data_IF_724834693649
#
_entry.id   IF_724834693649
#
_cell.length_a   1.000
_cell.length_b   1.000
_cell.length_c   1.000
_cell.angle_alpha   90.00
_cell.angle_beta   90.00
_cell.angle_gamma   90.00
#
_symmetry.space_group_name_H-M   'P 1'
#
loop_
_entity.id
_entity.type
_entity.pdbx_description
1 polymer ?
#
# COMPACT_ATOMS: atom_id res chain seq x y z
N UNK A 1 64.86 21.33 -10.23
CA UNK A 1 64.11 22.16 -11.24
C UNK A 1 62.83 21.51 -12.19
N UNK A 2 63.40 20.29 -12.54
CA UNK A 2 62.84 19.40 -13.13
C UNK A 2 61.36 18.63 -12.19
N UNK A 3 61.84 18.28 -10.94
CA UNK A 3 60.59 17.69 -10.01
C UNK A 3 59.61 18.36 -9.89
N UNK A 4 59.96 19.87 -9.44
CA UNK A 4 58.93 21.25 -9.14
C UNK A 4 58.11 21.19 -9.86
N UNK A 5 58.47 21.37 -11.43
CA UNK A 5 57.22 21.62 -12.37
C UNK A 5 56.46 20.05 -12.56
N UNK A 6 56.89 18.63 -11.90
CA UNK A 6 56.28 17.93 -12.51
C UNK A 6 54.96 18.19 -11.06
N UNK A 7 55.31 18.66 -10.29
CA UNK A 7 54.12 18.56 -8.86
C UNK A 7 53.26 19.74 -9.35
N UNK A 8 54.15 21.11 -9.90
CA UNK A 8 52.73 22.10 -10.49
C UNK A 8 52.06 21.64 -11.39
N UNK A 9 52.41 20.84 -12.57
CA UNK A 9 51.36 20.33 -13.57
C UNK A 9 50.74 19.63 -12.95
N UNK A 10 50.71 18.67 -12.44
CA UNK A 10 49.59 17.73 -11.44
C UNK A 10 48.52 18.29 -10.83
N UNK A 11 49.02 19.20 -9.57
CA UNK A 11 48.14 20.31 -8.62
C UNK A 11 47.48 21.01 -9.99
N UNK A 12 47.87 21.92 -11.03
CA UNK A 12 47.01 22.06 -12.13
C UNK A 12 45.95 21.35 -12.86
N UNK A 13 46.54 20.00 -13.15
CA UNK A 13 45.31 19.19 -13.78
C UNK A 13 44.36 18.71 -12.83
N UNK A 14 44.59 18.69 -11.13
CA UNK A 14 43.84 17.97 -10.43
C UNK A 14 42.65 19.26 -10.22
N UNK A 15 42.92 20.85 -9.71
CA UNK A 15 42.38 21.66 -10.12
C UNK A 15 41.57 21.84 -11.25
N UNK A 16 42.09 21.68 -12.49
CA UNK A 16 40.69 21.65 -13.51
C UNK A 16 39.93 20.58 -13.73
N UNK A 17 40.46 19.76 -12.79
CA UNK A 17 39.14 18.08 -12.69
C UNK A 17 38.28 18.76 -11.65
N UNK A 18 38.39 19.32 -10.72
CA UNK A 18 37.28 19.96 -10.01
C UNK A 18 36.75 20.68 -10.39
N UNK A 19 36.55 21.54 -11.61
CA UNK A 19 35.94 23.05 -11.60
C UNK A 19 35.52 22.32 -13.19
N UNK A 20 34.76 20.79 -13.25
CA UNK A 20 34.69 20.10 -14.53
C UNK A 20 32.79 19.98 -14.07
N UNK A 21 32.16 20.08 -12.87
CA UNK A 21 30.93 19.77 -12.92
C UNK A 21 30.58 20.48 -12.26
N UNK A 22 29.98 21.20 -13.69
CA UNK A 22 28.87 22.55 -13.19
C UNK A 22 27.94 21.85 -14.13
N UNK A 23 26.90 21.44 -13.06
CA UNK A 23 25.36 21.19 -13.56
C UNK A 23 24.81 22.00 -13.92
N UNK A 24 24.42 22.01 -15.48
CA UNK A 24 23.72 22.45 -15.94
C UNK A 24 22.06 22.06 -15.58
N UNK A 25 21.66 22.55 -14.78
CA UNK A 25 20.46 22.66 -14.79
C UNK A 25 19.70 23.27 -16.15
N UNK A 26 18.56 22.41 -16.27
CA UNK A 26 17.88 22.35 -17.62
C UNK A 26 16.96 23.12 -17.02
N UNK A 27 16.96 25.15 -17.38
CA UNK A 27 15.81 25.58 -16.41
C UNK A 27 14.69 25.23 -17.34
N UNK A 28 13.74 25.16 -17.26
CA UNK A 28 12.28 24.62 -18.28
C UNK A 28 12.07 26.29 -18.58
N UNK A 29 12.11 27.22 -19.79
CA UNK A 29 12.31 28.47 -20.29
C UNK A 29 10.60 28.77 -20.88
N UNK A 30 10.18 27.61 -20.95
CA UNK A 30 8.64 27.70 -21.98
C UNK A 30 7.70 28.50 -21.32
N UNK A 31 6.25 28.21 -21.85
CA UNK A 31 5.18 28.84 -21.47
C UNK A 31 5.18 28.29 -20.00
N UNK A 32 4.10 29.22 -19.41
CA UNK A 32 3.76 28.41 -17.89
C UNK A 32 2.38 27.74 -17.79
N UNK A 33 2.25 26.74 -17.47
CA UNK A 33 1.35 25.81 -17.80
C UNK A 33 0.93 25.90 -15.93
N UNK A 34 -0.72 25.53 -15.88
CA UNK A 34 -0.75 25.21 -14.10
C UNK A 34 -2.16 23.78 -14.94
N UNK A 35 -1.80 23.06 -13.99
CA UNK A 35 -3.03 21.46 -14.26
C UNK A 35 -2.58 20.75 -13.13
N UNK A 36 -3.67 20.14 -12.45
CA UNK A 36 -3.82 18.79 -11.79
C UNK A 36 -2.63 17.85 -11.93
N UNK A 37 -1.94 17.67 -10.89
CA UNK A 37 -0.79 16.41 -10.58
C UNK A 37 -1.04 15.26 -11.39
N UNK A 38 -2.40 14.54 -11.15
CA UNK A 38 -3.12 14.19 -12.15
C UNK A 38 -4.43 14.04 -12.63
N UNK A 39 -4.54 13.26 -14.02
CA UNK A 39 -5.51 13.33 -14.24
C UNK A 39 -6.89 12.47 -13.55
N UNK A 40 -6.53 11.39 -13.14
CA UNK A 40 -7.14 10.53 -12.58
C UNK A 40 -6.60 10.39 -11.61
N UNK A 41 -7.35 10.15 -10.26
CA UNK A 41 -6.35 9.55 -8.86
C UNK A 41 -7.44 8.88 -8.34
N UNK A 42 -7.40 8.36 -7.47
CA UNK A 42 -7.81 7.16 -5.85
C UNK A 42 -7.55 8.36 -4.67
N UNK A 43 -8.47 8.98 -3.74
CA UNK A 43 -8.37 9.07 -2.86
C UNK A 43 -9.08 8.38 -1.36
N UNK A 44 -8.20 8.00 -0.33
CA UNK A 44 -8.94 7.71 0.73
C UNK A 44 -9.66 8.47 1.47
N UNK A 45 -10.95 8.10 1.70
CA UNK A 45 -11.72 8.75 2.67
C UNK A 45 -11.88 8.38 4.44
N UNK A 46 -10.87 8.67 4.99
CA UNK A 46 -11.50 7.86 6.36
C UNK A 46 -11.86 8.76 7.01
N UNK A 47 -12.52 8.52 7.97
CA UNK A 47 -13.25 8.74 9.61
C UNK A 47 -12.39 9.63 10.57
N UNK A 48 -11.35 9.20 10.34
CA UNK A 48 -9.89 10.10 11.44
C UNK A 48 -9.02 11.27 10.55
N UNK A 49 -9.61 11.23 8.73
CA UNK A 49 -8.91 12.61 8.42
C UNK A 49 -10.04 13.72 7.81
N UNK A 50 -9.88 14.76 8.38
CA UNK A 50 -10.99 15.92 7.73
C UNK A 50 -10.80 16.00 6.03
N UNK A 51 -9.66 16.05 5.57
CA UNK A 51 -9.72 16.47 4.26
C UNK A 51 -8.48 15.04 3.28
N UNK A 52 -8.84 15.58 2.58
CA UNK A 52 -7.99 14.69 1.49
C UNK A 52 -7.56 16.00 0.33
N UNK A 53 -5.78 16.11 0.01
CA UNK A 53 -5.40 16.77 -1.17
C UNK A 53 -5.04 16.44 -2.53
N UNK A 54 -6.32 17.50 -3.46
CA UNK A 54 -6.02 17.33 -4.50
C UNK A 54 -4.69 17.98 -5.67
N UNK A 55 -3.86 17.66 -5.68
CA UNK A 55 -2.53 18.55 -5.95
C UNK A 55 -2.69 19.45 -7.38
N UNK A 56 -2.60 20.51 -7.56
CA UNK A 56 -2.10 21.50 -8.23
C UNK A 56 -0.49 21.87 -8.64
N UNK A 57 -0.56 22.17 -10.13
CA UNK A 57 0.98 21.97 -9.95
C UNK A 57 1.65 22.70 -11.56
N UNK A 58 2.63 23.81 -11.35
CA UNK A 58 2.78 24.92 -12.09
C UNK A 58 4.12 24.36 -12.79
N UNK A 59 4.46 24.39 -13.99
CA UNK A 59 5.52 24.37 -14.93
C UNK A 59 6.77 25.64 -14.20
N UNK A 60 6.19 26.67 -14.01
CA UNK A 60 7.09 27.83 -13.38
C UNK A 60 7.01 28.32 -11.91
N UNK A 61 8.01 29.05 -11.37
CA UNK A 61 7.67 28.89 -10.02
C UNK A 61 7.84 30.70 -10.08
N UNK A 62 7.11 31.42 -9.35
CA UNK A 62 6.60 32.55 -9.46
C UNK A 62 6.96 33.78 -8.09
N UNK A 63 7.29 34.86 -8.26
CA UNK A 63 7.17 35.84 -7.03
C UNK A 63 6.15 36.14 -6.19
N UNK A 64 5.41 35.63 -7.07
CA UNK A 64 3.88 36.88 -6.69
C UNK A 64 3.33 35.31 -6.34
N UNK A 65 1.93 35.33 -5.76
CA UNK A 65 0.64 34.55 -5.43
C UNK A 65 -0.20 34.61 -7.09
N UNK A 66 -0.39 33.49 -7.43
CA UNK A 66 -1.25 32.85 -8.33
C UNK A 66 -2.44 32.05 -7.80
N UNK A 67 -3.76 32.52 -7.86
CA UNK A 67 -5.27 32.06 -7.51
C UNK A 67 -5.36 31.70 -9.00
N UNK A 68 -6.28 30.41 -8.94
CA UNK A 68 -6.87 29.84 -9.68
C UNK A 68 -8.97 29.27 -9.36
N UNK A 69 -9.61 29.70 -9.76
CA UNK A 69 -10.84 28.92 -9.71
C UNK A 69 -10.95 27.58 -9.58
N UNK A 70 -11.87 26.77 -8.86
CA UNK A 70 -11.83 25.29 -9.32
C UNK A 70 -13.75 25.06 -9.17
N UNK A 71 -14.37 24.56 -10.09
CA UNK A 71 -15.28 23.95 -9.86
C UNK A 71 -15.60 22.47 -10.21
N UNK A 72 -16.70 21.99 -9.82
CA UNK A 72 -17.24 20.76 -10.78
C UNK A 72 -17.76 20.93 -11.61
N UNK A 73 -17.47 19.65 -12.32
CA UNK A 73 -18.28 19.59 -13.26
C UNK A 73 -19.09 18.41 -13.50
N UNK A 74 -20.31 18.29 -14.16
CA UNK A 74 -21.18 17.17 -14.17
C UNK A 74 -20.62 15.81 -15.05
N UNK A 75 -19.89 16.10 -16.00
CA UNK A 75 -19.72 15.36 -16.83
C UNK A 75 -18.58 14.21 -16.21
N UNK A 76 -18.76 12.95 -16.00
CA UNK A 76 -17.96 12.18 -15.26
C UNK A 76 -18.05 11.87 -13.43
N UNK A 77 -19.05 12.97 -13.32
CA UNK A 77 -19.61 12.84 -11.81
C UNK A 77 -20.55 11.90 -11.60
N UNK A 78 -20.37 10.92 -10.58
CA UNK A 78 -21.55 10.41 -9.94
C UNK A 78 -21.76 10.24 -8.32
N UNK A 79 -20.39 11.21 -7.43
CA UNK A 79 -20.50 11.41 -6.27
C UNK A 79 -21.04 13.04 -6.68
N UNK A 80 -22.05 13.07 -5.17
CA UNK A 80 -22.78 14.21 -5.15
C UNK A 80 -22.16 15.44 -3.90
N UNK A 81 -22.21 16.31 -4.13
CA UNK A 81 -20.99 17.44 -3.77
C UNK A 81 -22.15 17.38 -2.08
N UNK A 82 -22.07 17.87 -1.33
CA UNK A 82 -22.40 17.85 0.01
C UNK A 82 -23.34 16.38 0.28
N UNK A 83 -23.14 15.36 0.03
CA UNK A 83 -23.70 14.11 0.38
C UNK A 83 -22.49 13.06 0.52
N UNK A 84 -21.30 13.12 -0.33
CA UNK A 84 -20.53 12.15 -0.57
C UNK A 84 -19.06 13.21 -0.23
N UNK A 85 -19.13 14.18 -0.92
CA UNK A 85 -17.91 14.87 -0.43
C UNK A 85 -17.99 16.58 -0.64
N UNK A 86 -17.31 17.34 0.20
CA UNK A 86 -17.43 18.99 -0.57
C UNK A 86 -15.90 19.72 -0.23
N UNK A 87 -16.14 20.75 -1.49
CA UNK A 87 -14.75 21.17 -1.38
C UNK A 87 -14.07 22.09 -0.48
N UNK A 88 -13.09 22.63 0.41
CA UNK A 88 -12.86 23.37 1.38
C UNK A 88 -12.97 24.73 0.77
N UNK A 89 -12.90 24.71 -0.11
CA UNK A 89 -12.93 26.11 -0.94
C UNK A 89 -12.81 26.15 -2.54
N UNK A 90 -13.31 27.15 -3.21
CA UNK A 90 -13.72 26.77 -4.60
C UNK A 90 -12.56 27.84 -5.69
N UNK A 91 -11.09 28.09 -4.60
CA UNK A 91 -10.21 28.59 -5.09
C UNK A 91 -8.71 27.81 -4.54
N UNK A 92 -7.75 27.95 -5.17
CA UNK A 92 -6.38 27.25 -4.97
C UNK A 92 -5.44 28.26 -5.45
N UNK A 93 -4.53 28.86 -4.49
CA UNK A 93 -3.59 29.34 -4.53
C UNK A 93 -2.35 28.78 -4.66
N UNK A 94 -1.55 28.82 -5.40
CA UNK A 94 -0.06 29.29 -5.54
C UNK A 94 0.80 30.32 -4.94
N UNK A 95 1.59 29.39 -3.99
CA UNK A 95 2.08 31.09 -2.83
C UNK A 95 3.39 31.21 -3.76
N UNK A 96 3.74 32.55 -3.38
CA UNK A 96 4.99 33.11 -4.26
C UNK A 96 6.80 32.27 -3.93
N UNK A 97 7.03 32.12 -4.57
CA UNK A 97 8.13 30.82 -4.53
C UNK A 97 7.88 29.39 -4.76
N UNK A 98 6.31 28.98 -4.45
CA UNK A 98 6.14 27.62 -4.80
C UNK A 98 5.69 27.34 -6.34
N UNK A 99 5.44 25.93 -6.81
CA UNK A 99 4.94 25.65 -7.51
C UNK A 99 3.33 24.77 -7.54
N UNK A 100 3.56 24.44 -6.24
CA UNK A 100 2.45 23.56 -6.12
C UNK A 100 1.56 24.28 -4.74
N UNK A 101 0.04 23.98 -5.26
CA UNK A 101 -0.78 24.33 -4.20
C UNK A 101 -1.92 22.86 -4.13
N UNK A 102 -2.63 22.76 -2.88
CA UNK A 102 -3.87 21.65 -2.87
C UNK A 102 -4.83 22.27 -3.29
N UNK A 103 -6.12 21.51 -3.23
CA UNK A 103 -7.66 22.19 -3.15
C UNK A 103 -8.01 20.55 -2.35
N UNK A 104 -8.12 21.19 -1.29
CA UNK A 104 -8.71 20.46 -0.11
C UNK A 104 -10.20 19.93 -0.10
N UNK A 105 -10.03 18.63 0.14
CA UNK A 105 -11.61 17.99 -0.12
C UNK A 105 -11.87 17.19 1.44
N UNK A 106 -13.31 17.26 1.58
CA UNK A 106 -13.66 16.97 3.27
C UNK A 106 -14.57 15.85 2.08
N UNK A 107 -14.47 14.29 2.28
CA UNK A 107 -15.39 13.00 2.28
C UNK A 107 -16.14 12.76 3.64
N UNK A 108 -17.07 12.18 3.29
CA UNK A 108 -18.12 12.12 4.22
C UNK A 108 -18.10 10.47 4.17
N UNK A 109 -17.41 10.43 4.94
CA UNK A 109 -17.04 8.77 5.25
C UNK A 109 -17.96 7.58 5.67
N UNK A 110 -19.09 8.22 6.25
CA UNK A 110 -20.37 7.41 6.78
C UNK A 110 -21.69 6.93 5.16
N UNK A 111 -20.96 7.95 4.31
CA UNK A 111 -21.92 8.20 2.73
C UNK A 111 -21.42 7.24 2.29
N UNK A 112 -20.36 6.68 2.08
CA UNK A 112 -19.90 6.15 1.41
C UNK A 112 -19.34 4.81 1.86
N UNK A 113 -20.00 3.67 0.85
CA UNK A 113 -19.70 2.00 1.14
C UNK A 113 -18.73 1.72 0.26
N UNK A 114 -17.43 0.58 0.87
CA UNK A 114 -16.43 0.18 0.71
C UNK A 114 -16.92 -0.69 -0.66
N UNK A 115 -17.62 -0.63 -1.39
CA UNK A 115 -18.26 -1.29 -2.43
C UNK A 115 -18.74 -0.36 -3.56
N UNK A 116 -18.38 1.22 -3.13
CA UNK A 116 -18.94 2.47 -4.18
C UNK A 116 -17.84 2.77 -5.14
N UNK A 117 -18.28 3.09 -6.19
CA UNK A 117 -17.42 3.50 -6.93
C UNK A 117 -18.25 4.93 -7.52
N UNK A 118 -17.45 5.70 -6.30
CA UNK A 118 -17.63 7.06 -6.23
C UNK A 118 -16.86 7.76 -7.41
N UNK A 119 -17.03 9.02 -7.94
CA UNK A 119 -16.24 10.06 -8.30
C UNK A 119 -16.56 11.55 -8.39
N UNK A 120 -16.05 12.45 -8.70
CA UNK A 120 -16.18 13.49 -9.20
C UNK A 120 -15.13 13.94 -10.06
N UNK A 121 -15.30 14.72 -10.94
CA UNK A 121 -14.45 15.96 -12.16
C UNK A 121 -14.22 17.14 -11.92
N UNK A 122 -13.29 17.69 -10.99
CA UNK A 122 -12.96 19.40 -11.08
C UNK A 122 -11.93 20.06 -12.40
N UNK A 123 -12.48 21.12 -12.32
CA UNK A 123 -11.45 22.03 -13.55
C UNK A 123 -11.39 23.06 -13.33
N UNK A 124 -10.00 23.18 -13.31
CA UNK A 124 -9.30 24.87 -13.16
C UNK A 124 -9.92 25.54 -13.97
N UNK A 125 -10.49 26.94 -13.16
CA UNK A 125 -11.23 28.17 -13.82
C UNK A 125 -9.49 29.35 -14.01
N UNK A 126 -8.95 29.32 -15.20
CA UNK A 126 -8.08 29.99 -15.49
C UNK A 126 -8.33 30.72 -17.05
N UNK A 127 -7.00 31.09 -18.03
CA UNK A 127 -7.23 31.91 -18.78
C UNK A 127 -6.64 30.66 -19.72
N UNK A 128 -6.99 29.92 -21.23
CA UNK A 128 -6.43 29.16 -22.03
C UNK A 128 -5.32 28.74 -21.93
N UNK A 129 -4.02 30.18 -22.10
CA UNK A 129 -2.65 29.99 -22.70
C UNK A 129 -1.90 29.40 -20.94
N UNK A 130 -2.69 29.15 -19.95
CA UNK A 130 -1.92 28.40 -18.94
C UNK A 130 -2.72 27.11 -18.85
N UNK A 131 -3.51 26.37 -20.07
CA UNK A 131 -3.77 25.09 -20.58
C UNK A 131 -2.89 24.31 -20.86
N UNK A 132 -2.23 23.61 -20.34
CA UNK A 132 -1.62 22.28 -21.24
C UNK A 132 -2.14 21.37 -22.27
N UNK A 133 -1.78 21.80 -23.39
CA UNK A 133 -2.50 20.94 -24.68
C UNK A 133 -2.73 19.27 -24.48
N UNK A 134 -1.69 19.25 -23.85
CA UNK A 134 -1.61 17.05 -23.32
C UNK A 134 -2.01 16.90 -22.01
N UNK A 135 -1.98 17.52 -21.27
CA UNK A 135 -3.17 17.17 -19.93
C UNK A 135 -4.35 18.13 -19.25
N UNK A 136 -4.38 19.20 -19.73
CA UNK A 136 -5.43 19.72 -19.70
C UNK A 136 -5.54 20.50 -18.35
N UNK A 137 -7.10 20.64 -18.20
CA UNK A 137 -7.55 21.72 -17.01
C UNK A 137 -8.12 20.82 -15.90
N UNK A 138 -8.15 19.52 -15.87
CA UNK A 138 -9.30 18.55 -15.26
C UNK A 138 -9.03 17.46 -14.73
N UNK A 139 -9.31 16.84 -13.40
CA UNK A 139 -8.78 15.61 -13.27
C UNK A 139 -9.80 14.99 -12.31
N UNK A 140 -10.49 13.59 -12.25
CA UNK A 140 -11.09 13.20 -11.91
C UNK A 140 -10.46 12.14 -10.50
N UNK A 141 -11.24 13.02 -9.31
CA UNK A 141 -11.21 12.08 -8.06
C UNK A 141 -11.73 10.82 -7.82
N UNK A 142 -11.54 9.74 -7.81
CA UNK A 142 -12.19 8.66 -7.37
C UNK A 142 -11.94 8.56 -5.63
N UNK A 143 -13.38 8.51 -5.23
CA UNK A 143 -13.50 8.38 -3.98
C UNK A 143 -13.07 6.59 -2.68
N UNK A 144 -12.65 6.45 -2.41
CA UNK A 144 -12.41 5.45 -1.74
C UNK A 144 -12.44 4.82 -0.06
N UNK A 145 -13.77 4.41 0.23
CA UNK A 145 -13.98 4.45 1.70
C UNK A 145 -12.79 3.62 2.46
N UNK A 146 -11.86 3.98 3.26
CA UNK A 146 -10.79 3.27 3.57
C UNK A 146 -10.32 3.19 5.62
N UNK A 147 -10.72 2.22 6.00
CA UNK A 147 -10.99 2.37 7.66
C UNK A 147 -9.61 2.36 8.45
N UNK A 148 -9.78 3.37 9.02
CA UNK A 148 -8.02 2.66 10.04
C UNK A 148 -7.81 1.50 10.60
N UNK A 149 -6.62 1.53 10.19
CA UNK A 149 -6.10 -0.15 10.57
C UNK A 149 -6.00 -0.12 12.33
N UNK A 150 -6.54 -0.70 12.86
CA UNK A 150 -6.63 -1.24 14.31
C UNK A 150 -6.16 -2.69 13.94
N UNK A 151 -4.87 -3.19 15.18
CA UNK A 151 -4.30 -4.64 15.10
C UNK A 151 -5.36 -5.66 16.02
N UNK A 152 -6.27 -4.45 17.20
CA UNK A 152 -7.74 -5.54 17.48
C UNK A 152 -8.52 -5.72 16.50
N UNK A 153 -8.75 -6.02 15.28
CA UNK A 153 -9.81 -6.27 14.60
C UNK A 153 -8.73 -7.68 13.90
N UNK A 154 -7.69 -7.56 13.73
CA UNK A 154 -7.20 -8.79 13.59
C UNK A 154 -6.59 -9.87 14.61
N UNK A 155 -7.51 -9.97 15.51
CA UNK A 155 -6.90 -10.34 17.04
C UNK A 155 -8.55 -11.43 17.48
N UNK A 156 -8.20 -12.80 17.54
CA UNK A 156 -9.33 -13.34 18.18
C UNK A 156 -9.53 -14.70 16.94
N UNK A 157 -10.97 -15.22 17.01
CA UNK A 157 -11.06 -16.48 16.26
C UNK A 157 -10.82 -16.24 14.91
N UNK A 158 -10.53 -16.07 14.20
CA UNK A 158 -10.30 -16.34 12.68
C UNK A 158 -9.84 -17.57 11.37
N UNK A 159 -11.70 -17.60 10.44
CA UNK A 159 -11.34 -18.89 9.71
C UNK A 159 -9.98 -18.60 8.41
N UNK A 160 -9.61 -19.46 9.05
CA UNK A 160 -8.60 -19.84 7.49
C UNK A 160 -9.03 -20.52 6.75
N UNK A 161 -8.74 -19.86 5.26
CA UNK A 161 -8.81 -20.87 4.07
C UNK A 161 -7.74 -21.21 3.40
N UNK A 162 -7.20 -21.85 3.03
CA UNK A 162 -5.70 -22.21 2.31
C UNK A 162 -6.06 -23.32 1.51
N UNK A 163 -5.47 -23.05 0.44
CA UNK A 163 -4.58 -24.25 -0.52
C UNK A 163 -3.98 -24.83 -0.79
N UNK A 164 -2.96 -24.85 0.61
CA UNK A 164 -2.29 -25.78 0.82
C UNK A 164 -3.02 -26.90 1.48
N UNK A 165 -4.04 -26.71 2.41
CA UNK A 165 -4.83 -27.73 3.15
C UNK A 165 -5.69 -28.24 2.19
N UNK A 166 -6.02 -27.43 1.30
CA UNK A 166 -6.65 -27.79 0.20
C UNK A 166 -5.76 -29.29 -0.66
N UNK A 167 -5.09 -29.27 -0.84
CA UNK A 167 -4.02 -30.24 -1.84
C UNK A 167 -3.72 -31.12 -1.15
N UNK A 168 -3.27 -30.72 0.47
CA UNK A 168 -2.29 -31.59 1.21
C UNK A 168 -2.61 -31.97 2.11
N UNK A 169 -4.11 -31.88 2.82
CA UNK A 169 -5.07 -31.77 4.05
C UNK A 169 -5.45 -33.78 4.03
N UNK A 170 -5.04 -34.64 4.80
CA UNK A 170 -5.45 -35.51 4.99
C UNK A 170 -6.48 -35.78 5.08
N UNK A 171 -7.87 -35.03 5.67
CA UNK A 171 -9.01 -34.64 6.38
C UNK A 171 -9.93 -33.96 4.83
N UNK A 172 -9.02 -33.89 4.22
CA UNK A 172 -9.76 -33.10 2.90
C UNK A 172 -10.62 -31.77 3.04
N UNK A 173 -10.28 -31.40 4.32
CA UNK A 173 -11.29 -29.65 4.92
C UNK A 173 -9.93 -28.80 4.14
N UNK A 174 -10.42 -27.80 4.20
CA UNK A 174 -9.59 -26.67 3.16
C UNK A 174 -9.51 -25.52 4.56
N UNK A 175 -10.03 -25.25 5.51
CA UNK A 175 -10.72 -24.57 5.95
C UNK A 175 -10.25 -25.43 7.60
N UNK A 176 -9.18 -23.99 8.02
CA UNK A 176 -8.90 -24.28 9.99
C UNK A 176 -9.33 -23.27 10.69
N UNK A 177 -10.21 -23.24 11.75
CA UNK A 177 -10.58 -22.06 12.92
C UNK A 177 -8.79 -22.02 13.70
N UNK A 178 -8.62 -20.57 13.71
CA UNK A 178 -7.42 -20.57 14.21
C UNK A 178 -7.80 -19.20 15.62
N UNK A 179 -6.38 -19.25 15.96
CA UNK A 179 -6.47 -18.00 17.12
C UNK A 179 -5.57 -17.10 16.93
N UNK A 180 -5.84 -15.79 16.96
CA UNK A 180 -4.65 -15.35 16.38
C UNK A 180 -4.75 -13.96 17.77
N UNK A 181 -3.14 -13.88 18.18
CA UNK A 181 -3.23 -12.56 19.26
C UNK A 181 -1.72 -11.54 18.90
N UNK A 182 -1.62 -10.47 19.48
CA UNK A 182 -0.98 -9.32 19.20
C UNK A 182 0.66 -10.00 19.81
N UNK A 183 1.14 -10.04 18.91
CA UNK A 183 2.63 -9.88 19.30
C UNK A 183 3.05 -8.93 20.31
N UNK A 184 3.75 -9.28 21.18
CA UNK A 184 4.04 -8.84 22.79
C UNK A 184 4.98 -7.77 22.74
N UNK A 185 5.46 -7.41 21.83
CA UNK A 185 6.25 -6.69 21.50
C UNK A 185 6.67 -6.02 20.25
N UNK A 186 5.95 -6.15 19.15
CA UNK A 186 6.07 -5.62 17.99
C UNK A 186 4.37 -4.86 17.80
N UNK A 187 4.04 -3.94 17.62
CA UNK A 187 2.63 -3.43 17.65
C UNK A 187 1.53 -4.17 16.78
N UNK A 188 2.78 -3.82 15.03
CA UNK A 188 1.79 -4.20 14.19
C UNK A 188 2.07 -5.58 13.93
N UNK A 189 2.15 -6.96 14.57
CA UNK A 189 2.42 -8.09 14.42
C UNK A 189 1.48 -8.53 15.27
N UNK A 190 0.75 -9.91 14.77
CA UNK A 190 0.05 -10.70 15.37
C UNK A 190 0.98 -12.40 15.38
N UNK A 191 0.63 -12.85 16.22
CA UNK A 191 0.83 -14.61 15.88
C UNK A 191 -0.46 -15.48 15.66
N UNK A 192 -0.52 -16.04 14.90
CA UNK A 192 -1.61 -16.88 14.49
C UNK A 192 -0.86 -18.78 15.18
N UNK A 193 -1.91 -18.81 16.08
CA UNK A 193 -1.67 -19.97 16.61
C UNK A 193 -1.65 -21.55 15.91
N UNK A 194 -1.29 -22.14 15.94
CA UNK A 194 -1.45 -23.42 15.68
C UNK A 194 -2.06 -23.29 14.01
N UNK A 195 -1.33 -22.40 12.97
CA UNK A 195 -1.60 -22.05 11.84
C UNK A 195 -2.37 -23.44 10.84
N UNK A 196 -1.43 -23.60 10.07
CA UNK A 196 -1.91 -24.73 9.27
C UNK A 196 -1.76 -26.42 9.99
N UNK A 197 -0.98 -26.30 11.27
CA UNK A 197 -1.01 -27.60 12.18
C UNK A 197 -0.60 -27.19 13.42
N UNK A 198 -1.61 -28.31 14.10
CA UNK A 198 -1.08 -27.95 15.56
C UNK A 198 0.29 -28.11 16.47
N UNK A 199 0.45 -27.11 16.79
CA UNK A 199 2.00 -26.80 17.62
C UNK A 199 2.48 -26.46 17.03
N UNK A 200 2.63 -25.40 15.74
CA UNK A 200 3.01 -24.30 14.59
C UNK A 200 2.08 -23.32 14.16
N UNK A 201 2.72 -22.42 15.09
CA UNK A 201 2.23 -20.67 15.23
C UNK A 201 3.25 -19.79 14.42
N UNK A 202 2.82 -19.56 13.82
CA UNK A 202 3.48 -18.44 12.53
C UNK A 202 2.99 -16.69 12.87
N UNK A 203 4.27 -15.88 12.45
CA UNK A 203 3.70 -14.47 12.44
C UNK A 203 3.33 -13.71 11.87
N UNK A 204 2.55 -12.80 11.71
CA UNK A 204 2.15 -11.59 10.69
C UNK A 204 2.79 -10.50 11.22
N UNK A 205 3.03 -9.81 10.30
CA UNK A 205 3.38 -7.79 10.19
C UNK A 205 2.33 -7.53 9.27
N UNK A 206 2.11 -6.62 10.10
CA UNK A 206 0.93 -5.15 8.75
C UNK A 206 1.06 -4.17 8.73
N UNK A 207 1.76 -4.03 7.45
CA UNK A 207 2.00 -2.44 6.79
C UNK A 207 0.67 -1.25 6.18
N UNK A 208 0.43 -0.62 7.44
CA UNK A 208 -0.81 0.07 7.03
C UNK A 208 -0.52 1.34 7.06
N UNK A 209 0.65 2.13 6.75
CA UNK A 209 1.39 3.61 6.38
C UNK A 209 0.61 4.25 4.98
N UNK A 210 0.15 2.86 4.02
CA UNK A 210 -0.48 3.87 3.07
C UNK A 210 -1.78 3.18 2.77
N UNK A 211 -2.75 4.09 3.07
CA UNK A 211 -4.45 3.62 2.98
C UNK A 211 -4.35 2.76 2.01
N UNK A 212 -4.15 3.17 1.06
CA UNK A 212 -4.59 2.49 -0.57
C UNK A 212 -3.96 1.63 -0.58
N UNK A 213 -3.02 1.17 -0.15
CA UNK A 213 -1.62 -0.42 -0.09
C UNK A 213 -1.59 -1.15 0.69
N UNK A 214 -2.19 -1.28 1.75
CA UNK A 214 -2.63 -2.07 3.09
C UNK A 214 -1.83 -3.12 2.78
N UNK A 215 -0.68 -3.78 2.94
CA UNK A 215 -0.37 -5.17 2.98
C UNK A 215 0.41 -5.48 4.15
N UNK A 216 0.19 -7.24 3.87
CA UNK A 216 0.99 -7.92 5.21
C UNK A 216 2.14 -8.81 4.71
N UNK A 217 3.01 -8.87 5.46
CA UNK A 217 4.21 -9.79 5.32
C UNK A 217 4.15 -10.62 6.62
N UNK A 218 5.32 -11.80 6.15
CA UNK A 218 5.15 -13.13 6.52
C UNK A 218 6.95 -13.01 7.12
N UNK A 219 7.20 -13.51 8.25
CA UNK A 219 8.89 -13.57 8.38
C UNK A 219 9.20 -14.46 7.71
N UNK A 220 10.36 -14.69 7.29
CA UNK A 220 11.18 -15.80 6.45
C UNK A 220 11.85 -17.05 7.55
N UNK A 221 11.11 -17.92 6.74
CA UNK A 221 11.68 -19.73 7.35
C UNK A 221 10.97 -19.99 8.38
N UNK A 222 10.20 -19.81 8.64
CA UNK A 222 8.58 -19.98 9.85
C UNK A 222 8.48 -21.42 9.46
N UNK A 223 8.00 -21.92 10.75
CA UNK A 223 8.09 -23.87 10.76
C UNK A 223 6.68 -23.73 10.73
N UNK A 224 6.29 -24.06 9.87
CA UNK A 224 4.52 -24.35 9.98
C UNK A 224 3.83 -25.27 9.94
N UNK A 225 4.52 -26.63 9.68
CA UNK A 225 4.40 -28.05 10.22
C UNK A 225 5.73 -29.05 10.62
N UNK A 226 5.56 -30.58 10.80
CA UNK A 226 6.76 -31.23 10.36
C UNK A 226 6.25 -32.03 8.82
N UNK A 227 7.07 -32.28 8.42
CA UNK A 227 6.75 -32.85 6.97
C UNK A 227 5.88 -33.97 6.89
N UNK A 228 5.85 -35.15 7.84
CA UNK A 228 5.41 -36.43 8.23
C UNK A 228 3.84 -36.36 8.26
N UNK A 229 3.51 -34.79 8.93
CA UNK A 229 1.98 -34.59 8.90
C UNK A 229 1.42 -34.11 7.45
N UNK A 230 1.94 -33.83 6.70
CA UNK A 230 1.34 -33.77 4.82
C UNK A 230 1.32 -34.58 4.24
N UNK A 231 2.83 -35.50 4.37
CA UNK A 231 3.87 -36.06 3.12
C UNK A 231 3.66 -37.39 3.59
N UNK A 232 3.78 -37.77 5.05
CA UNK A 232 4.00 -39.23 5.22
C UNK A 232 5.33 -39.41 5.45
N UNK A 233 5.85 -39.16 5.12
CA UNK A 233 7.26 -38.87 5.21
C UNK A 233 8.59 -37.33 5.20
N UNK A 234 9.52 -37.46 5.61
CA UNK A 234 10.44 -36.66 5.56
C UNK A 234 11.51 -36.83 4.38
N UNK A 235 11.52 -35.76 3.55
CA UNK A 235 12.30 -35.16 3.07
C UNK A 235 13.77 -34.59 3.23
N UNK A 236 13.52 -33.67 4.23
CA UNK A 236 14.70 -32.60 4.62
C UNK A 236 15.14 -32.74 6.48
N UNK A 237 14.98 -32.27 7.10
CA UNK A 237 14.89 -32.11 8.46
C UNK A 237 14.13 -32.01 9.08
N UNK A 238 12.72 -32.24 8.61
CA UNK A 238 11.77 -32.69 9.08
C UNK A 238 10.80 -31.42 9.63
N UNK A 239 10.86 -30.07 8.37
CA UNK A 239 10.35 -29.22 8.92
C UNK A 239 10.09 -28.31 7.40
N UNK A 240 8.35 -28.07 7.66
CA UNK A 240 7.89 -27.66 6.36
C UNK A 240 8.28 -25.94 6.67
N UNK A 241 8.66 -25.22 6.14
CA UNK A 241 8.66 -24.06 6.03
C UNK A 241 7.97 -23.11 5.77
N UNK A 242 7.82 -21.74 5.62
CA UNK A 242 6.97 -21.11 5.41
C UNK A 242 7.63 -19.67 5.50
N UNK A 243 7.21 -18.75 4.06
CA UNK A 243 7.85 -17.34 3.92
C UNK A 243 6.77 -16.63 3.56
N UNK A 244 6.49 -15.80 2.80
CA UNK A 244 5.90 -14.81 1.93
C UNK A 244 6.31 -15.73 0.41
N UNK A 245 5.22 -15.14 -0.54
CA UNK A 245 5.64 -15.52 -1.53
C UNK A 245 6.34 -14.50 -2.58
N UNK A 246 7.50 -14.94 -3.26
CA UNK A 246 7.99 -14.12 -3.83
C UNK A 246 7.25 -13.78 -5.43
N UNK A 247 6.44 -14.26 -5.66
CA UNK A 247 5.41 -13.93 -7.07
C UNK A 247 4.97 -13.04 -7.23
N UNK A 248 3.78 -13.30 -5.52
CA UNK A 248 2.38 -12.64 -5.64
C UNK A 248 2.53 -11.65 -4.12
N UNK A 249 1.58 -10.36 -4.67
CA UNK A 249 1.41 -9.55 -3.21
C UNK A 249 0.54 -10.12 -2.31
N UNK A 250 0.80 -9.73 -1.17
CA UNK A 250 -0.18 -10.49 0.35
C UNK A 250 -0.72 -8.62 0.48
N UNK A 251 -2.41 -8.78 0.53
CA UNK A 251 -2.70 -8.01 1.26
C UNK A 251 -3.87 -7.64 2.34
N UNK A 252 -4.19 -7.05 2.88
CA UNK A 252 -4.96 -6.98 3.89
C UNK A 252 -6.38 -5.98 3.86
N UNK A 253 -7.74 -5.95 4.18
CA UNK A 253 -8.63 -5.11 4.33
C UNK A 253 -9.43 -4.57 5.50
N UNK A 254 -8.81 -3.16 6.15
CA UNK A 254 -9.13 -3.07 7.61
C UNK A 254 -10.67 -2.99 7.64
N UNK A 255 -11.69 -2.60 6.56
CA UNK A 255 -12.72 -2.48 6.54
C UNK A 255 -13.70 -3.82 6.80
N UNK A 256 -13.02 -4.93 5.96
CA UNK A 256 -13.93 -6.08 5.78
C UNK A 256 -13.31 -7.42 7.20
N UNK A 257 -12.19 -6.81 7.97
CA UNK A 257 -11.56 -7.47 8.95
C UNK A 257 -11.33 -8.83 7.93
N UNK A 258 -10.33 -8.62 6.90
CA UNK A 258 -9.56 -10.39 6.38
C UNK A 258 -8.60 -9.78 5.64
N UNK A 259 -7.28 -10.95 5.60
CA UNK A 259 -6.44 -10.73 4.69
C UNK A 259 -6.21 -11.99 3.38
N UNK A 260 -5.56 -11.70 2.49
CA UNK A 260 -5.37 -12.23 1.74
C UNK A 260 -3.59 -12.50 1.48
N UNK A 261 -2.84 -13.97 2.05
CA UNK A 261 -1.48 -13.91 2.22
C UNK A 261 -1.39 -15.35 1.33
N UNK A 262 -0.08 -14.45 0.07
CA UNK A 262 0.41 -15.27 -0.52
C UNK A 262 1.93 -16.24 0.22
N UNK A 263 2.03 -17.10 0.28
CA UNK A 263 3.25 -17.90 1.20
C UNK A 263 3.70 -18.89 -0.12
N UNK A 264 4.81 -18.68 0.25
CA UNK A 264 5.78 -19.91 -0.53
C UNK A 264 5.85 -21.46 0.92
N UNK A 265 5.67 -22.84 0.42
CA UNK A 265 6.06 -23.64 1.43
C UNK A 265 7.11 -24.37 0.66
N UNK A 266 7.78 -25.07 1.72
CA UNK A 266 9.64 -25.45 1.26
C UNK A 266 10.21 -26.33 2.09
N UNK A 267 11.00 -27.31 1.95
CA UNK A 267 11.55 -27.93 2.47
C UNK A 267 12.94 -27.73 2.90
N UNK A 268 13.68 -27.73 3.61
CA UNK A 268 15.23 -27.63 3.91
C UNK A 268 15.74 -28.89 4.54
N UNK A 269 17.25 -29.06 4.17
CA UNK A 269 17.99 -30.04 4.60
C UNK A 269 19.60 -29.40 4.91
N UNK A 270 19.98 -29.48 6.59
CA UNK A 270 20.89 -29.18 6.41
C UNK A 270 20.80 -27.44 6.76
N UNK A 271 20.05 -26.94 6.53
CA UNK A 271 20.09 -25.29 6.47
C UNK A 271 20.04 -25.00 4.61
N UNK A 272 20.19 -26.22 3.84
CA UNK A 272 20.09 -25.62 2.55
C UNK A 272 18.73 -25.79 1.44
N UNK A 273 17.87 -25.32 1.16
CA UNK A 273 16.48 -25.78 -0.02
C UNK A 273 17.16 -27.41 -0.60
N UNK A 274 15.89 -27.98 -0.19
CA UNK A 274 15.86 -29.28 -0.91
C UNK A 274 14.85 -29.25 -2.09
N UNK A 275 13.82 -28.34 -1.94
CA UNK A 275 12.80 -28.22 -3.30
C UNK A 275 11.79 -26.94 -2.28
N UNK A 276 10.93 -26.38 -3.62
CA UNK A 276 9.90 -25.93 -3.10
C UNK A 276 9.02 -26.41 -3.22
N UNK A 277 7.53 -26.54 -2.37
CA UNK A 277 6.03 -27.64 -2.47
C UNK A 277 5.34 -26.78 -3.40
N UNK A 278 5.62 -25.00 -3.20
CA UNK A 278 4.64 -24.64 -4.08
C UNK A 278 4.23 -23.21 -3.06
N UNK A 279 3.46 -22.36 -4.05
CA UNK A 279 3.22 -21.02 -4.07
C UNK A 279 1.56 -21.19 -3.60
N UNK A 280 0.86 -20.89 -2.19
CA UNK A 280 0.08 -21.27 -1.63
C UNK A 280 -1.14 -19.94 -1.51
N UNK A 281 -2.28 -19.66 -1.40
CA UNK A 281 -3.18 -18.72 -1.50
C UNK A 281 -3.81 -19.01 -0.53
N UNK A 282 -3.89 -18.13 1.14
CA UNK A 282 -4.49 -18.18 2.03
C UNK A 282 -5.80 -16.94 2.32
N UNK A 283 -7.00 -17.18 2.59
CA UNK A 283 -7.43 -16.17 2.74
C UNK A 283 -7.69 -16.59 4.24
N UNK A 284 -7.53 -15.49 5.66
CA UNK A 284 -8.12 -15.25 6.41
C UNK A 284 -8.79 -13.95 6.98
N UNK A 285 -9.77 -14.44 7.77
CA UNK A 285 -11.61 -14.47 7.61
C UNK A 285 -11.39 -13.80 9.43
N UNK A 286 -11.45 -12.54 10.30
CA UNK A 286 -11.66 -12.52 11.45
C UNK A 286 -13.39 -12.65 12.02
N UNK A 287 -13.93 -13.67 12.77
CA UNK A 287 -14.91 -13.76 13.34
C UNK A 287 -15.38 -13.26 14.56
N UNK A 288 -16.20 -12.86 14.90
CA UNK A 288 -17.02 -12.89 16.17
C UNK A 288 -16.68 -13.77 17.15
N UNK A 289 -16.39 -13.77 18.82
CA UNK A 289 -16.45 -14.90 19.46
C UNK A 289 -16.89 -15.81 19.38
N UNK A 290 -18.09 -15.33 19.35
CA UNK A 290 -19.42 -16.29 19.12
C UNK A 290 -19.44 -17.16 18.05
N UNK A 291 -19.07 -16.54 16.70
CA UNK A 291 -19.29 -17.36 15.87
C UNK A 291 -18.25 -18.69 15.81
N UNK A 292 -16.81 -18.18 16.13
CA UNK A 292 -15.80 -18.60 16.80
C UNK A 292 -16.17 -19.93 17.54
N UNK A 293 -16.47 -19.69 18.72
CA UNK A 293 -16.82 -20.49 19.77
C UNK A 293 -17.70 -21.83 18.82
N UNK A 294 -18.90 -21.06 18.04
CA UNK A 294 -20.20 -21.61 17.71
C UNK A 294 -18.65 -22.62 16.72
N UNK A 295 -18.07 -22.28 15.65
CA UNK A 295 -17.24 -23.09 14.50
C UNK A 295 -16.66 -24.40 15.40
N UNK A 296 -16.26 -23.56 16.43
CA UNK A 296 -14.58 -24.54 17.41
C UNK A 296 -16.01 -26.21 17.81
N UNK A 297 -16.96 -25.50 18.06
CA UNK A 297 -18.23 -26.64 18.81
C UNK A 297 -18.72 -27.84 17.42
N UNK A 298 -18.30 -27.37 16.16
CA UNK A 298 -18.61 -27.89 14.99
C UNK A 298 -17.71 -28.40 14.03
N UNK A 299 -16.18 -28.41 14.59
CA UNK A 299 -15.31 -29.32 14.55
C UNK A 299 -14.44 -28.40 13.21
N UNK A 300 -14.78 -27.10 13.15
CA UNK A 300 -13.15 -26.61 12.21
C UNK A 300 -12.34 -26.42 12.57
#
# INVERSE_FOLDING_TARGET
MKQITKYMTLTFLAVAALSSCKERYVTYSDAEYVMFADTLATYPVQDTVEYFSIPVVSTVVRDYDRTYGVEIIDKGSNAIENLHYRLHSNTVTIKAGENRADVLVHGFYDNIEATDSLGFTLQLIMDEKYVMPLYGNQTKAVLMKSCTFDINDFTGYCVLTSMFLYNYSVTGSYQRLVVTEKHPTEPDMIICRNWINDGYDVTLTFHASDPMKPFVTMDADQVASDEGSFFGISYGDDKLLVTNSSLYDSIFYPCGKYLYIWTEMYVEKLGEPVGTVGHFYNIMEWVSDEEGERLMREGL
#
